data_IF_858404921527
#
_entry.id   IF_858404921527
#
_cell.length_a   1.000
_cell.length_b   1.000
_cell.length_c   1.000
_cell.angle_alpha   90.00
_cell.angle_beta   90.00
_cell.angle_gamma   90.00
#
_symmetry.space_group_name_H-M   'P 1'
#
loop_
_entity.id
_entity.type
_entity.pdbx_description
1 polymer ?
#
# COMPACT_ATOMS: atom_id res chain seq x y z
N UNK A 1 -5.10 -29.48 -13.82
CA UNK A 1 -4.77 -28.98 -15.34
C UNK A 1 -5.42 -27.13 -15.27
N UNK A 2 -7.09 -27.02 -14.86
CA UNK A 2 -7.45 -25.50 -15.26
C UNK A 2 -6.73 -25.01 -13.85
N UNK A 3 -6.71 -25.36 -12.55
CA UNK A 3 -6.07 -24.34 -11.66
C UNK A 3 -4.88 -23.82 -11.78
N UNK A 4 -3.59 -24.56 -12.66
CA UNK A 4 -2.50 -24.18 -12.74
C UNK A 4 -2.55 -22.96 -13.63
N UNK A 5 -3.19 -23.11 -14.84
CA UNK A 5 -3.16 -22.49 -16.26
C UNK A 5 -3.75 -20.84 -15.48
N UNK A 6 -5.19 -20.66 -14.73
CA UNK A 6 -5.55 -19.68 -14.26
C UNK A 6 -4.34 -18.93 -13.40
N UNK A 7 -3.58 -19.74 -12.67
CA UNK A 7 -3.17 -18.90 -11.69
C UNK A 7 -1.36 -18.27 -12.47
N UNK A 8 -1.05 -19.28 -13.35
CA UNK A 8 -0.04 -18.57 -14.33
C UNK A 8 -0.84 -17.12 -14.91
N UNK A 9 -2.04 -17.56 -15.35
CA UNK A 9 -2.32 -16.65 -16.18
C UNK A 9 -2.70 -14.61 -15.41
N UNK A 10 -2.98 -15.11 -13.93
CA UNK A 10 -3.39 -14.24 -13.08
C UNK A 10 -2.24 -13.42 -12.55
N UNK A 11 -0.81 -14.49 -12.28
CA UNK A 11 0.56 -13.83 -12.28
C UNK A 11 0.90 -12.80 -13.30
N UNK A 12 0.98 -13.40 -14.71
CA UNK A 12 1.07 -12.56 -15.77
C UNK A 12 0.31 -11.62 -15.92
N UNK A 13 -0.88 -10.99 -15.08
CA UNK A 13 -1.43 -10.05 -15.70
C UNK A 13 -1.54 -8.84 -14.33
N UNK A 14 -1.15 -9.69 -13.16
CA UNK A 14 -0.50 -9.00 -11.95
C UNK A 14 0.69 -8.08 -12.14
N UNK A 15 2.18 -9.37 -13.27
CA UNK A 15 3.35 -8.26 -13.72
C UNK A 15 3.29 -7.18 -14.31
N UNK A 16 2.06 -7.44 -15.80
CA UNK A 16 2.11 -6.55 -16.51
C UNK A 16 1.23 -4.98 -15.94
N UNK A 17 0.21 -5.39 -15.01
CA UNK A 17 -0.39 -4.18 -14.27
C UNK A 17 0.65 -3.76 -13.64
N UNK A 18 1.79 -4.34 -12.89
CA UNK A 18 3.10 -4.03 -12.19
C UNK A 18 3.70 -3.03 -12.71
N UNK A 19 4.10 -3.69 -14.04
CA UNK A 19 5.21 -2.62 -15.11
C UNK A 19 4.71 -1.59 -15.38
N UNK A 20 3.07 -1.35 -16.03
CA UNK A 20 2.93 -0.20 -16.01
C UNK A 20 2.27 0.60 -15.04
N UNK A 21 2.19 0.31 -14.25
CA UNK A 21 2.08 0.94 -12.83
C UNK A 21 3.20 1.79 -12.57
N UNK A 22 3.90 1.05 -12.44
CA UNK A 22 5.78 1.53 -12.38
C UNK A 22 5.94 3.15 -12.88
N UNK A 23 5.84 2.07 -14.63
CA UNK A 23 5.58 3.27 -15.44
C UNK A 23 5.25 4.69 -15.20
N UNK A 24 3.58 4.04 -14.94
CA UNK A 24 2.81 5.86 -14.83
C UNK A 24 2.40 6.60 -13.74
N UNK A 25 3.02 5.90 -12.37
CA UNK A 25 2.82 6.25 -11.01
C UNK A 25 3.52 6.06 -10.16
N UNK A 26 3.85 4.49 -10.14
CA UNK A 26 4.22 4.21 -9.20
C UNK A 26 6.20 4.31 -8.44
N UNK A 27 6.76 4.65 -9.51
CA UNK A 27 8.14 5.64 -9.04
C UNK A 27 8.32 6.54 -8.87
N UNK A 28 7.07 7.48 -9.13
CA UNK A 28 7.13 8.83 -8.44
C UNK A 28 6.33 8.86 -6.91
N UNK A 29 5.77 8.44 -6.90
CA UNK A 29 4.70 7.89 -5.41
C UNK A 29 5.83 7.42 -4.52
N UNK A 30 6.45 6.09 -4.83
CA UNK A 30 7.60 5.77 -3.95
C UNK A 30 8.42 6.29 -3.87
N UNK A 31 9.25 7.43 -4.55
CA UNK A 31 10.26 8.74 -4.36
C UNK A 31 9.97 9.08 -3.18
N UNK A 32 8.45 9.91 -3.12
CA UNK A 32 7.98 10.53 -2.45
C UNK A 32 7.78 10.03 -1.01
N UNK A 33 7.66 9.14 -0.73
CA UNK A 33 7.77 7.91 0.43
C UNK A 33 9.02 7.66 1.00
N UNK A 34 9.99 7.50 -0.36
CA UNK A 34 11.24 7.35 0.07
C UNK A 34 12.05 8.61 0.58
N UNK A 35 11.62 9.63 0.02
CA UNK A 35 12.01 10.88 0.78
C UNK A 35 11.71 11.45 2.26
N UNK A 36 10.00 11.41 2.20
CA UNK A 36 9.43 11.14 3.32
C UNK A 36 10.19 10.13 5.12
N UNK A 37 10.73 9.21 4.37
CA UNK A 37 11.37 8.17 5.23
C UNK A 37 12.74 8.26 5.29
N UNK A 38 13.31 9.15 4.99
CA UNK A 38 14.57 10.22 5.04
C UNK A 38 14.76 10.89 5.69
N UNK A 39 13.57 11.59 5.65
CA UNK A 39 13.76 13.29 6.59
C UNK A 39 13.46 12.48 7.68
N UNK A 40 12.01 11.29 8.18
CA UNK A 40 11.61 10.95 9.11
C UNK A 40 12.77 9.80 10.21
N UNK A 41 13.67 9.55 9.37
CA UNK A 41 14.79 9.08 9.93
C UNK A 41 16.09 9.81 10.37
N UNK A 42 15.82 11.10 9.71
CA UNK A 42 16.92 11.84 10.14
C UNK A 42 16.48 12.35 11.50
N UNK A 43 15.35 12.66 11.86
CA UNK A 43 14.97 12.75 12.85
C UNK A 43 14.53 12.06 14.13
N UNK A 44 15.73 11.35 14.63
CA UNK A 44 15.64 9.94 15.37
C UNK A 44 14.55 9.90 16.53
N UNK A 45 13.35 10.94 16.97
CA UNK A 45 12.44 10.29 17.58
C UNK A 45 11.07 9.47 16.21
N UNK A 46 11.28 9.96 15.17
CA UNK A 46 10.16 9.46 14.32
C UNK A 46 10.79 8.69 13.45
N UNK A 47 12.24 7.77 13.45
CA UNK A 47 12.70 6.68 12.60
C UNK A 47 11.29 5.37 12.51
N UNK A 48 10.84 5.14 13.53
CA UNK A 48 9.07 4.09 13.27
C UNK A 48 8.44 4.61 12.20
N UNK A 49 8.45 5.83 12.07
CA UNK A 49 7.76 6.22 10.85
C UNK A 49 9.10 6.45 9.34
N UNK A 50 9.77 6.46 9.92
CA UNK A 50 10.80 6.44 8.57
C UNK A 50 11.07 4.71 7.89
N UNK A 51 10.60 4.29 8.74
CA UNK A 51 10.40 2.69 8.41
C UNK A 51 9.22 2.14 7.69
N UNK A 52 8.18 2.65 7.85
CA UNK A 52 6.68 2.43 7.45
C UNK A 52 7.06 3.44 6.44
N UNK A 53 7.62 4.78 5.87
CA UNK A 53 7.34 5.00 4.76
C UNK A 53 7.98 4.56 3.44
N UNK A 54 9.55 3.63 3.87
CA UNK A 54 10.29 2.94 3.32
C UNK A 54 9.49 1.76 2.93
N UNK A 55 8.37 1.18 3.96
CA UNK A 55 7.56 -0.04 3.65
C UNK A 55 6.55 0.35 3.03
N UNK A 56 6.09 1.03 3.01
CA UNK A 56 5.07 1.94 1.78
C UNK A 56 5.70 1.84 0.51
N UNK A 57 6.85 2.74 0.49
CA UNK A 57 7.55 2.93 -1.10
C UNK A 57 7.81 1.76 -1.77
N UNK A 58 8.20 0.16 -0.78
CA UNK A 58 8.30 -0.64 -1.76
C UNK A 58 6.96 -1.47 -1.84
N UNK A 59 5.83 -1.66 -1.18
CA UNK A 59 4.41 -1.67 -1.64
C UNK A 59 3.77 -1.07 -2.91
N UNK A 60 4.18 0.47 -3.11
CA UNK A 60 4.33 1.26 -3.99
C UNK A 60 4.80 1.06 -5.17
N UNK A 61 5.67 0.80 -5.51
CA UNK A 61 6.51 0.57 -6.83
C UNK A 61 5.81 -1.17 -7.37
N UNK A 62 5.64 -1.89 -6.20
CA UNK A 62 4.79 -3.44 -6.96
C UNK A 62 3.53 -3.58 -6.32
N UNK A 63 2.31 -2.67 -6.29
CA UNK A 63 1.19 -3.14 -5.64
C UNK A 63 0.48 -4.14 -6.09
N UNK A 64 0.23 -4.57 -7.32
CA UNK A 64 -0.45 -5.68 -7.89
C UNK A 64 -0.50 -7.04 -7.50
N UNK A 65 -1.36 -7.96 -6.74
CA UNK A 65 -0.65 -9.21 -6.01
C UNK A 65 -0.35 -8.85 -4.53
N UNK A 66 -0.68 -7.81 -3.87
CA UNK A 66 -0.49 -7.02 -2.25
C UNK A 66 -1.53 -6.85 -1.81
N UNK A 67 -1.84 -6.91 -0.65
CA UNK A 67 -3.24 -5.84 0.10
C UNK A 67 -2.15 -5.53 1.35
N UNK A 68 -2.90 -4.16 2.04
CA UNK A 68 -2.99 -4.24 3.39
C UNK A 68 -3.81 -4.70 4.09
N UNK A 69 -3.44 -5.23 5.55
CA UNK A 69 -3.72 -5.69 6.17
C UNK A 69 -3.73 -4.94 7.69
N UNK A 70 -4.57 -4.85 8.60
CA UNK A 70 -4.40 -4.20 10.03
C UNK A 70 -4.00 -5.20 11.16
N UNK A 71 -2.75 -4.69 11.76
CA UNK A 71 -2.19 -6.08 12.79
C UNK A 71 -3.06 -5.94 13.83
N UNK A 72 -3.91 -6.60 14.45
CA UNK A 72 -4.77 -7.33 15.59
C UNK A 72 -3.80 -6.60 16.93
N UNK A 73 -2.35 -5.87 17.05
CA UNK A 73 -2.16 -6.03 17.97
C UNK A 73 -1.27 -3.90 17.89
N UNK A 74 -1.84 -3.96 17.03
CA UNK A 74 -1.59 -2.07 16.69
C UNK A 74 -2.45 -1.19 17.78
N UNK A 75 -1.73 -1.01 18.71
CA UNK A 75 -1.73 -0.74 19.99
C UNK A 75 -2.28 1.15 19.98
N UNK A 76 -2.57 1.93 21.56
CA UNK A 76 -2.57 3.21 21.59
C UNK A 76 -1.42 3.74 20.92
N UNK A 77 -0.46 3.34 20.78
CA UNK A 77 0.53 4.49 20.36
C UNK A 77 0.74 4.62 18.88
N UNK A 78 -0.03 3.07 18.30
CA UNK A 78 -0.11 3.22 16.81
C UNK A 78 -0.75 4.31 16.20
N UNK A 79 -2.18 4.56 17.09
CA UNK A 79 -3.03 5.55 17.39
C UNK A 79 -2.50 7.23 16.80
N UNK A 80 -1.57 7.00 18.24
CA UNK A 80 -0.84 8.93 18.44
C UNK A 80 0.26 9.11 17.27
N UNK A 81 0.82 8.03 16.84
CA UNK A 81 1.47 7.97 15.83
C UNK A 81 0.94 8.69 14.27
N UNK A 82 0.13 7.78 14.16
CA UNK A 82 -0.50 7.80 12.87
C UNK A 82 -1.47 9.54 13.21
N UNK A 83 -1.87 10.10 14.27
CA UNK A 83 -1.96 11.46 14.46
C UNK A 83 -0.93 12.02 13.65
N UNK A 84 0.54 12.21 14.39
CA UNK A 84 1.52 12.87 14.40
C UNK A 84 1.97 12.54 12.78
N UNK A 85 1.85 11.40 12.21
CA UNK A 85 2.05 11.46 10.88
C UNK A 85 1.06 12.02 9.83
N UNK A 86 -0.33 12.25 9.79
CA UNK A 86 -0.72 12.80 9.11
C UNK A 86 -0.80 14.15 9.15
N UNK A 87 -0.29 14.51 10.28
CA UNK A 87 0.09 16.22 10.55
C UNK A 87 1.16 16.44 9.85
N UNK A 88 2.23 15.90 9.84
CA UNK A 88 3.35 16.23 9.14
C UNK A 88 4.02 15.76 7.76
N UNK A 89 3.19 14.89 7.21
CA UNK A 89 3.75 14.34 5.80
C UNK A 89 2.66 13.69 5.51
N UNK A 90 1.62 12.60 6.16
CA UNK A 90 0.29 11.86 5.69
C UNK A 90 -0.52 12.23 4.33
N UNK A 91 -0.90 13.83 4.89
CA UNK A 91 -2.02 14.56 4.18
C UNK A 91 -1.16 14.50 2.61
N UNK A 92 0.18 15.22 2.39
CA UNK A 92 0.56 15.46 1.61
C UNK A 92 0.90 14.20 -0.14
N UNK A 93 1.13 12.97 1.22
CA UNK A 93 0.71 12.02 0.13
C UNK A 93 -0.33 11.82 0.04
N UNK A 94 -1.55 11.45 0.81
CA UNK A 94 -2.70 11.28 0.21
C UNK A 94 -3.45 12.37 -0.83
N UNK A 95 -2.78 13.64 -0.77
CA UNK A 95 -2.81 14.31 -2.13
C UNK A 95 -2.60 13.78 -3.38
N UNK A 96 -1.20 13.51 -2.93
CA UNK A 96 -0.35 13.26 -4.12
C UNK A 96 -1.17 12.19 -4.96
N UNK A 97 -1.61 10.59 -3.77
CA UNK A 97 -2.71 9.51 -4.72
C UNK A 97 -4.26 10.25 -5.04
N UNK A 98 -4.47 11.28 -4.59
CA UNK A 98 -5.58 11.76 -4.91
C UNK A 98 -5.61 12.28 -6.62
N UNK A 99 -4.57 13.09 -6.72
CA UNK A 99 -4.50 13.55 -7.41
C UNK A 99 -3.81 13.02 -8.65
N UNK A 100 -2.95 11.99 -8.54
CA UNK A 100 -2.53 10.86 -9.33
C UNK A 100 -3.43 9.87 -9.43
N UNK A 101 -4.36 9.46 -9.07
CA UNK A 101 -5.85 8.60 -9.28
C UNK A 101 -6.58 9.20 -10.08
N UNK A 102 -7.14 11.07 -9.90
CA UNK A 102 -7.77 11.52 -10.89
C UNK A 102 -7.26 11.81 -11.95
N UNK A 103 -5.88 11.71 -12.26
CA UNK A 103 -5.20 12.13 -13.54
C UNK A 103 -5.27 10.85 -14.35
N UNK A 104 -5.03 9.53 -13.62
CA UNK A 104 -5.05 8.26 -14.22
C UNK A 104 -6.64 8.31 -14.67
N UNK A 105 -7.40 7.90 -14.13
CA UNK A 105 -8.89 7.69 -14.48
C UNK A 105 -9.65 9.27 -15.25
N UNK A 106 -8.47 9.84 -16.12
CA UNK A 106 -8.86 10.59 -17.27
C UNK A 106 -9.10 9.66 -18.56
N UNK A 107 -7.90 8.60 -18.21
CA UNK A 107 -7.50 8.25 -19.35
C UNK A 107 -8.28 6.32 -19.39
N UNK A 108 -9.32 6.06 -19.95
CA UNK A 108 -9.82 5.08 -19.93
C UNK A 108 -8.90 3.55 -19.62
N UNK A 109 -7.79 3.64 -19.55
CA UNK A 109 -6.68 2.84 -19.79
C UNK A 109 -6.06 2.70 -17.98
N UNK A 110 -6.35 4.36 -17.61
CA UNK A 110 -5.70 4.52 -16.47
C UNK A 110 -6.44 4.62 -15.36
N UNK A 111 -7.98 4.09 -15.30
CA UNK A 111 -9.04 4.00 -14.63
C UNK A 111 -8.56 2.94 -13.65
N UNK A 112 -8.04 1.37 -14.03
CA UNK A 112 -7.90 0.79 -12.68
C UNK A 112 -6.42 0.73 -11.99
N UNK A 113 -5.60 1.64 -12.72
CA UNK A 113 -4.61 2.55 -11.98
C UNK A 113 -5.29 3.15 -10.91
N UNK A 114 -5.94 4.57 -11.93
CA UNK A 114 -6.74 5.66 -10.52
C UNK A 114 -7.52 4.68 -9.32
N UNK A 115 -8.14 4.00 -9.73
CA UNK A 115 -8.82 3.23 -8.55
C UNK A 115 -7.48 2.46 -6.88
N UNK A 116 -6.70 1.90 -7.66
CA UNK A 116 -5.12 1.71 -6.95
C UNK A 116 -4.80 2.95 -6.18
N UNK A 117 -4.34 4.17 -6.64
CA UNK A 117 -4.11 5.23 -6.19
C UNK A 117 -4.72 5.54 -5.12
N UNK A 118 -6.46 5.77 -5.27
CA UNK A 118 -7.39 5.95 -4.26
C UNK A 118 -7.57 4.63 -3.09
N UNK A 119 -7.14 3.60 -3.39
CA UNK A 119 -6.90 2.61 -2.74
C UNK A 119 -5.98 2.83 -1.39
N UNK A 120 -4.85 3.37 -1.97
CA UNK A 120 -3.89 3.63 -0.71
C UNK A 120 -3.94 4.94 -0.01
N UNK A 121 -4.67 5.62 -0.36
CA UNK A 121 -5.43 6.78 0.57
C UNK A 121 -5.14 6.39 2.03
N UNK A 122 -6.06 5.51 2.26
CA UNK A 122 -6.24 5.31 3.49
C UNK A 122 -4.54 4.84 4.23
N UNK A 123 -3.75 4.30 3.34
CA UNK A 123 -2.45 3.52 3.74
C UNK A 123 -1.51 4.95 3.92
N UNK A 124 -1.93 5.45 3.20
CA UNK A 124 -0.90 7.29 2.93
C UNK A 124 -0.99 7.56 4.83
N UNK A 125 -2.30 7.73 5.06
CA UNK A 125 -3.27 8.84 6.46
C UNK A 125 -2.54 7.47 7.92
N UNK A 126 -3.00 6.44 7.53
CA UNK A 126 -2.48 5.26 8.66
C UNK A 126 -1.53 4.43 8.32
N UNK A 127 -0.51 4.45 8.68
CA UNK A 127 0.72 3.42 8.16
C UNK A 127 1.01 2.51 9.21
N UNK A 128 0.85 3.70 10.40
CA UNK A 128 1.43 2.66 11.16
C UNK A 128 0.46 1.58 12.00
N UNK A 129 0.65 0.33 12.27
CA UNK A 129 -0.17 -0.85 12.78
C UNK A 129 -0.87 -1.42 11.42
N UNK A 130 -0.26 -1.11 10.11
CA UNK A 130 -0.97 -1.80 9.12
C UNK A 130 0.82 -2.27 8.38
N UNK A 131 0.23 -3.61 7.62
CA UNK A 131 1.35 -4.45 7.00
C UNK A 131 0.89 -4.50 5.79
N UNK A 132 1.64 -4.85 4.64
CA UNK A 132 1.55 -5.26 3.80
C UNK A 132 1.27 -7.40 3.42
N UNK A 133 1.17 -7.32 2.37
CA UNK A 133 0.85 -8.93 2.47
C UNK A 133 0.33 -9.30 1.23
N UNK A 134 0.82 -10.69 0.69
CA UNK A 134 0.43 -11.01 -0.41
C UNK A 134 -1.30 -11.52 -0.32
N UNK A 135 -1.79 -11.66 -1.48
CA UNK A 135 -3.04 -11.42 -1.81
C UNK A 135 -3.71 -12.35 -1.46
N UNK A 136 -2.66 -13.33 -1.92
CA UNK A 136 -3.21 -15.40 -1.38
C UNK A 136 -2.89 -15.62 -0.03
N UNK A 137 -2.23 -14.83 0.86
CA UNK A 137 -2.29 -15.32 2.44
C UNK A 137 -3.40 -14.38 3.14
N UNK A 138 -4.13 -13.95 2.31
CA UNK A 138 -5.47 -13.20 3.24
C UNK A 138 -6.39 -13.93 3.39
N UNK A 139 -7.19 -14.35 4.29
CA UNK A 139 -9.03 -14.64 4.44
C UNK A 139 -9.91 -13.44 5.08
N UNK A 140 -10.78 -13.53 4.45
CA UNK A 140 -11.82 -12.84 4.23
C UNK A 140 -12.62 -12.88 5.72
N UNK A 141 -12.87 -11.98 6.56
CA UNK A 141 -14.15 -12.28 7.88
C UNK A 141 -15.02 -12.03 7.01
N UNK A 142 -16.28 -12.65 7.92
CA UNK A 142 -17.85 -12.48 7.18
C UNK A 142 -18.12 -10.96 6.69
N UNK A 143 -17.72 -10.22 6.94
CA UNK A 143 -17.78 -8.42 6.74
C UNK A 143 -16.84 -8.39 5.47
N UNK A 144 -16.09 -9.32 4.99
CA UNK A 144 -15.41 -9.15 4.03
C UNK A 144 -14.34 -8.09 4.40
N UNK A 145 -13.61 -8.15 5.23
CA UNK A 145 -12.59 -7.32 5.76
C UNK A 145 -11.43 -8.33 5.65
N UNK A 146 -10.10 -8.05 4.73
CA UNK A 146 -9.28 -8.65 5.22
C UNK A 146 -8.36 -9.18 6.48
N UNK A 147 -8.71 -10.37 6.59
CA UNK A 147 -7.64 -10.85 7.83
C UNK A 147 -6.45 -11.32 7.68
N UNK A 148 -5.24 -11.29 8.33
CA UNK A 148 -3.95 -12.40 7.88
C UNK A 148 -4.52 -13.71 8.19
N UNK A 149 -4.40 -14.80 7.43
CA UNK A 149 -4.88 -15.72 7.46
C UNK A 149 -4.15 -16.61 8.15
N UNK A 150 -4.67 -17.06 9.75
CA UNK A 150 -4.22 -17.91 10.39
C UNK A 150 -3.52 -18.93 9.53
N UNK A 151 -2.37 -19.62 9.94
CA UNK A 151 -2.12 -20.66 9.29
C UNK A 151 -2.52 -21.61 10.35
N UNK A 152 -3.68 -22.12 9.65
CA UNK A 152 -4.00 -23.79 10.23
C UNK A 152 -2.67 -24.59 10.57
N UNK A 153 -2.69 -24.79 11.59
CA UNK A 153 -1.45 -25.96 12.24
C UNK A 153 -1.73 -26.93 11.44
N UNK A 154 -0.81 -27.43 10.86
CA UNK A 154 -0.89 -29.17 9.88
C UNK A 154 -1.31 -30.15 10.85
#
# INVERSE_FOLDING_TARGET
>A
MRGAFTAKQNRRMRTIGNILWFILAGWWLALGYAVAGVIACILIITIPFGIAAFRIAGFVVWPFGRTVVRKPDAGFWSVIGNIIWIIVVGWELAIAHLVAGVLLCITIIGIPFGIACFKMIPLALIPLGSQVVPLDSVDYDPYGVPVHGSESPA
#
